data_IF_720305390635
#
_entry.id   IF_720305390635
#
_cell.length_a   1.000
_cell.length_b   1.000
_cell.length_c   1.000
_cell.angle_alpha   90.00
_cell.angle_beta   90.00
_cell.angle_gamma   90.00
#
_symmetry.space_group_name_H-M   'P 1'
#
loop_
_entity.id
_entity.type
_entity.pdbx_description
1 polymer ?
#
# COMPACT_ATOMS: atom_id res chain seq x y z
N UNK A 1 26.73 -5.75 11.22
CA UNK A 1 25.67 -6.64 10.53
C UNK A 1 24.50 -6.11 10.95
N UNK A 2 24.24 -6.67 12.08
CA UNK A 2 22.61 -6.28 12.72
C UNK A 2 22.49 -5.08 12.81
N UNK A 3 23.15 -4.26 13.25
CA UNK A 3 22.22 -2.56 13.20
C UNK A 3 21.93 -1.92 11.88
N UNK A 4 22.78 -2.34 10.82
CA UNK A 4 22.40 -2.00 9.28
C UNK A 4 20.61 -2.70 8.63
N UNK A 5 20.58 -3.96 8.95
CA UNK A 5 19.29 -4.95 8.46
C UNK A 5 18.35 -4.19 9.63
N UNK A 6 18.30 -3.92 10.81
CA UNK A 6 17.60 -3.28 11.71
C UNK A 6 17.12 -1.48 10.96
N UNK A 7 17.72 -0.96 10.50
CA UNK A 7 18.10 0.33 10.03
C UNK A 7 16.96 0.24 8.91
N UNK A 8 17.50 -0.91 7.68
CA UNK A 8 16.80 -1.19 6.70
C UNK A 8 15.48 -1.65 6.97
N UNK A 9 15.03 -2.49 8.09
CA UNK A 9 13.49 -2.70 8.61
C UNK A 9 12.93 -1.50 8.67
N UNK A 10 13.12 -0.64 9.40
CA UNK A 10 12.67 0.18 10.18
C UNK A 10 12.20 1.38 9.37
N UNK A 11 13.02 1.57 8.00
CA UNK A 11 13.35 2.22 7.01
C UNK A 11 11.98 1.73 6.30
N UNK A 12 11.63 0.40 6.11
CA UNK A 12 10.96 0.08 5.26
C UNK A 12 9.20 -0.04 5.75
N UNK A 13 9.19 -0.80 6.99
CA UNK A 13 8.17 -0.39 7.99
C UNK A 13 7.57 0.81 7.79
N UNK A 14 8.32 1.81 8.70
CA UNK A 14 8.04 3.09 8.08
C UNK A 14 7.43 3.79 7.25
N UNK A 15 7.77 3.40 5.70
CA UNK A 15 7.59 3.93 4.33
C UNK A 15 6.67 3.43 4.20
N UNK A 16 6.17 1.64 4.49
CA UNK A 16 5.22 0.64 4.06
C UNK A 16 3.83 1.41 4.90
N UNK A 17 4.21 1.64 6.45
CA UNK A 17 2.95 1.54 7.21
C UNK A 17 2.29 3.23 6.62
N UNK A 18 3.43 4.41 6.11
CA UNK A 18 2.74 5.74 5.83
C UNK A 18 2.08 5.14 4.33
N UNK A 19 2.65 4.40 3.56
CA UNK A 19 1.86 4.25 2.07
C UNK A 19 0.33 3.57 2.50
N UNK A 20 0.13 2.44 3.48
CA UNK A 20 -0.85 2.08 4.23
C UNK A 20 -2.05 3.36 4.57
N UNK A 21 -1.24 4.36 4.93
CA UNK A 21 -2.43 5.07 5.68
C UNK A 21 -2.60 6.37 4.75
N UNK A 22 -2.48 6.07 3.30
CA UNK A 22 -2.09 7.35 2.40
C UNK A 22 -3.79 6.03 1.31
N UNK A 23 -4.86 6.83 1.38
CA UNK A 23 -5.82 6.49 1.22
C UNK A 23 -5.78 6.33 -0.58
N UNK A 24 -6.48 4.56 -1.12
CA UNK A 24 -6.19 4.28 -2.61
C UNK A 24 -7.47 3.67 -2.64
N UNK A 25 -7.70 2.87 -4.03
CA UNK A 25 -8.89 2.48 -3.94
C UNK A 25 -9.33 1.06 -3.21
N UNK A 26 -8.35 0.87 -2.69
CA UNK A 26 -8.46 -0.33 -1.90
C UNK A 26 -8.81 -0.17 -0.85
N UNK A 27 -8.50 1.08 -0.06
CA UNK A 27 -9.08 1.37 0.68
C UNK A 27 -10.06 2.05 1.17
N UNK A 28 -10.80 2.51 0.08
CA UNK A 28 -12.01 3.07 -0.69
C UNK A 28 -13.07 1.89 -0.01
N UNK A 29 -12.94 0.94 -1.01
CA UNK A 29 -13.34 -0.47 -0.74
C UNK A 29 -14.21 -0.82 0.07
N UNK A 30 -12.86 -1.32 1.16
CA UNK A 30 -12.83 -1.78 2.29
C UNK A 30 -13.55 -1.57 3.29
N UNK A 31 -13.40 0.39 3.52
CA UNK A 31 -14.33 1.68 4.28
C UNK A 31 -15.41 0.95 3.49
N UNK A 32 -16.21 1.41 1.82
CA UNK A 32 -17.38 1.27 1.55
C UNK A 32 -18.40 0.37 1.96
N UNK A 33 -17.28 -0.99 2.17
CA UNK A 33 -18.07 -2.36 2.48
C UNK A 33 -17.87 -2.53 3.86
N UNK A 34 -17.15 -2.19 5.04
CA UNK A 34 -17.38 -1.94 6.08
C UNK A 34 -18.87 -1.46 6.75
N UNK A 35 -18.52 -0.15 5.81
CA UNK A 35 -20.17 0.96 5.87
C UNK A 35 -21.76 0.30 5.32
N UNK A 36 -21.46 -0.86 4.30
CA UNK A 36 -22.87 -1.27 3.76
C UNK A 36 -23.02 -2.74 3.69
N UNK A 37 -21.71 -3.47 4.20
CA UNK A 37 -22.25 -4.84 4.28
C UNK A 37 -21.62 -5.24 5.50
N UNK A 38 -22.15 -6.80 5.88
CA UNK A 38 -21.31 -7.42 6.89
C UNK A 38 -20.20 -7.17 7.52
N UNK A 39 -19.67 -7.07 8.12
CA UNK A 39 -17.84 -7.28 9.20
C UNK A 39 -17.23 -8.30 8.04
N UNK A 40 -17.39 -9.77 8.51
CA UNK A 40 -17.33 -10.27 7.24
C UNK A 40 -16.86 -10.45 5.89
N UNK A 41 -17.58 -9.57 5.56
CA UNK A 41 -17.58 -9.41 3.89
C UNK A 41 -16.16 -8.16 3.53
N UNK A 42 -15.91 -7.62 4.47
CA UNK A 42 -15.27 -6.50 4.39
C UNK A 42 -13.50 -7.32 4.64
N UNK A 43 -13.54 -8.43 5.82
CA UNK A 43 -12.61 -8.94 6.10
C UNK A 43 -12.07 -9.79 4.45
N UNK A 44 -13.20 -10.72 4.26
CA UNK A 44 -12.68 -11.40 2.82
C UNK A 44 -12.14 -10.50 1.74
N UNK A 45 -13.09 -9.15 1.59
CA UNK A 45 -12.22 -8.17 0.80
C UNK A 45 -10.72 -7.54 1.19
N UNK A 46 -10.48 -7.63 2.33
CA UNK A 46 -9.42 -6.83 2.94
C UNK A 46 -8.14 -8.36 2.82
N UNK A 47 -8.65 -9.76 2.97
CA UNK A 47 -7.60 -11.11 2.29
C UNK A 47 -7.15 -10.89 1.22
N UNK A 48 -8.41 -10.47 0.02
CA UNK A 48 -8.35 -10.42 -1.24
C UNK A 48 -6.85 -9.46 -1.02
N UNK A 49 -6.99 -8.19 -1.15
CA UNK A 49 -6.08 -7.12 -1.37
C UNK A 49 -4.88 -7.40 -0.44
N UNK A 50 -4.68 -8.19 0.75
CA UNK A 50 -3.52 -8.57 1.35
C UNK A 50 -2.78 -9.73 -0.01
N UNK A 51 -3.96 -10.53 0.09
CA UNK A 51 -3.66 -11.59 -1.42
C UNK A 51 -2.62 -11.28 -2.55
N UNK A 52 -3.12 -10.19 -3.39
CA UNK A 52 -2.84 -8.85 -4.17
C UNK A 52 -1.47 -8.23 -3.90
N UNK A 53 -1.60 -7.84 -2.89
CA UNK A 53 -0.35 -7.16 -2.25
C UNK A 53 0.98 -8.45 -2.26
N UNK A 54 0.99 -9.08 -1.82
CA UNK A 54 1.65 -10.62 -1.47
C UNK A 54 2.43 -10.81 -2.73
N UNK A 55 1.64 -11.27 -4.04
CA UNK A 55 2.34 -11.26 -5.19
C UNK A 55 3.21 -10.10 -5.48
N UNK A 56 2.96 -8.96 -5.46
CA UNK A 56 3.92 -7.75 -6.01
C UNK A 56 4.85 -7.88 -4.83
N UNK A 57 5.21 -7.89 -3.95
CA UNK A 57 6.12 -8.61 -2.59
C UNK A 57 6.69 -9.20 -2.90
N UNK A 58 6.22 -10.55 -3.52
CA UNK A 58 7.27 -11.41 -3.55
C UNK A 58 7.65 -11.54 -5.23
N UNK A 59 7.15 -11.07 -6.04
CA UNK A 59 7.36 -10.64 -7.18
C UNK A 59 8.91 -9.64 -7.32
N UNK A 60 8.35 -8.48 -6.64
CA UNK A 60 9.34 -7.34 -6.27
C UNK A 60 10.82 -8.27 -5.29
N UNK A 61 10.83 -9.02 -4.67
CA UNK A 61 11.78 -9.71 -3.61
C UNK A 61 12.61 -10.26 -4.31
N UNK A 62 11.63 -11.26 -5.36
CA UNK A 62 12.38 -12.46 -6.43
C UNK A 62 13.39 -11.36 -7.40
N UNK A 63 12.54 -10.14 -8.02
CA UNK A 63 12.85 -9.84 -9.36
C UNK A 63 14.06 -9.07 -9.00
N UNK A 64 14.17 -8.20 -7.54
CA UNK A 64 15.58 -6.95 -7.37
C UNK A 64 17.25 -7.84 -7.09
N UNK A 65 16.51 -9.57 -7.39
CA UNK A 65 17.70 -9.62 -7.08
C UNK A 65 18.82 -10.41 -8.64
N UNK A 66 17.47 -10.75 -9.46
CA UNK A 66 18.38 -10.99 -10.62
C UNK A 66 18.45 -9.70 -12.06
N UNK A 67 17.64 -7.83 -11.43
CA UNK A 67 17.91 -7.37 -11.97
C UNK A 67 19.13 -6.67 -11.61
N UNK A 68 19.52 -6.32 -10.03
CA UNK A 68 20.77 -6.15 -9.78
C UNK A 68 21.90 -7.31 -10.01
N UNK A 69 21.83 -8.09 -10.38
CA UNK A 69 22.98 -8.90 -11.21
C UNK A 69 22.97 -8.95 -12.45
N UNK A 70 21.83 -8.52 -13.09
CA UNK A 70 21.98 -8.43 -14.32
C UNK A 70 22.66 -6.68 -15.35
N UNK A 71 22.33 -5.62 -14.19
CA UNK A 71 23.17 -4.47 -14.89
C UNK A 71 22.95 -3.37 -14.18
N UNK A 72 24.24 -2.12 -13.37
CA UNK A 72 23.67 -1.62 -12.40
C UNK A 72 22.86 -0.26 -12.83
N UNK A 73 22.83 -0.08 -14.18
CA UNK A 73 22.08 0.88 -15.23
C UNK A 73 20.84 0.76 -14.81
N UNK A 74 20.42 -0.77 -15.11
CA UNK A 74 19.17 -0.75 -15.32
C UNK A 74 18.96 -0.55 -14.06
N UNK A 75 18.75 -0.79 -12.96
CA UNK A 75 18.94 -0.58 -10.99
C UNK A 75 18.97 0.70 -11.40
N UNK A 76 19.86 1.93 -11.58
CA UNK A 76 19.72 3.22 -11.97
C UNK A 76 18.19 4.00 -12.65
N UNK A 77 18.12 3.91 -13.53
CA UNK A 77 16.81 3.65 -14.35
C UNK A 77 15.87 3.12 -13.59
N UNK A 78 15.36 2.52 -12.90
CA UNK A 78 14.57 1.52 -11.66
C UNK A 78 14.41 2.38 -10.40
N UNK A 79 15.00 2.89 -10.38
CA UNK A 79 15.58 3.64 -8.91
C UNK A 79 14.88 5.11 -8.84
N UNK A 80 15.28 5.60 -10.17
CA UNK A 80 14.76 6.64 -10.94
C UNK A 80 12.93 6.85 -11.14
N UNK A 81 13.01 5.71 -11.82
CA UNK A 81 11.12 5.61 -12.10
C UNK A 81 10.56 5.74 -10.97
N UNK A 82 11.37 4.74 -9.78
CA UNK A 82 10.53 4.29 -8.57
C UNK A 82 10.20 5.97 -7.52
N UNK A 83 11.73 6.25 -7.11
CA UNK A 83 11.81 7.78 -6.91
C UNK A 83 10.44 9.14 -7.38
N UNK A 84 10.67 8.91 -8.99
CA UNK A 84 9.63 9.42 -9.81
C UNK A 84 8.06 9.51 -9.10
N UNK A 85 7.87 8.01 -8.96
CA UNK A 85 6.85 7.65 -8.62
C UNK A 85 5.96 8.10 -7.13
N UNK A 86 7.04 7.52 -6.64
CA UNK A 86 6.83 8.24 -4.91
C UNK A 86 6.87 10.07 -4.65
N UNK A 87 7.07 10.73 -6.02
CA UNK A 87 7.07 11.98 -5.86
C UNK A 87 5.40 12.50 -6.66
N UNK A 88 5.54 11.19 -7.40
CA UNK A 88 3.90 11.63 -7.97
C UNK A 88 2.70 11.19 -6.59
N UNK A 89 3.04 10.28 -6.38
CA UNK A 89 1.73 9.97 -5.41
C UNK A 89 1.95 10.87 -3.76
N UNK A 90 3.12 11.28 -3.47
CA UNK A 90 3.07 12.83 -2.67
C UNK A 90 2.79 13.93 -2.88
N UNK A 91 2.78 14.73 -4.61
CA UNK A 91 2.10 15.78 -4.66
C UNK A 91 0.59 15.17 -5.12
N UNK A 92 -0.04 13.89 -5.39
CA UNK A 92 -1.05 14.02 -5.36
C UNK A 92 -1.86 13.86 -4.13
N UNK A 93 -1.47 13.28 -3.25
CA UNK A 93 -1.54 13.21 -1.91
C UNK A 93 -1.67 14.81 -1.23
N UNK A 94 -0.49 15.31 -1.36
CA UNK A 94 -0.73 16.69 -1.07
C UNK A 94 -1.36 17.74 -2.29
N UNK A 95 -2.37 17.11 -3.02
CA UNK A 95 -3.22 17.80 -3.98
C UNK A 95 -4.53 17.42 -3.87
N UNK A 96 -4.69 16.35 -2.50
CA UNK A 96 -6.06 15.29 -2.07
C UNK A 96 -6.95 16.64 -1.40
N UNK A 97 -8.17 17.38 -1.93
CA UNK A 97 -9.25 18.08 -1.21
C UNK A 97 -10.08 17.42 0.26
N UNK A 98 -9.82 17.95 0.97
CA UNK A 98 -10.68 17.67 2.07
C UNK A 98 -11.84 17.00 1.26
N UNK A 99 -13.02 17.28 0.49
CA UNK A 99 -14.01 17.01 -0.29
C UNK A 99 -13.62 15.88 -0.84
N UNK A 100 -12.80 15.05 -1.32
CA UNK A 100 -12.47 13.74 -1.52
C UNK A 100 -12.77 13.02 -0.74
N UNK A 101 -12.89 13.18 0.68
CA UNK A 101 -12.70 12.23 1.89
C UNK A 101 -14.33 12.64 2.73
N UNK A 102 -14.91 13.23 2.07
CA UNK A 102 -16.35 13.70 2.39
C UNK A 102 -17.16 12.78 2.13
N UNK A 103 -17.30 11.37 2.58
CA UNK A 103 -18.17 10.46 1.92
C UNK A 103 -19.25 11.04 1.76
N UNK A 104 -20.07 11.06 0.51
CA UNK A 104 -20.76 11.75 0.19
C UNK A 104 -21.99 11.17 0.71
N UNK A 105 -23.07 11.21 1.35
CA UNK A 105 -24.52 10.48 1.78
C UNK A 105 -24.99 9.87 0.50
N UNK A 106 -24.96 9.97 -0.75
CA UNK A 106 -24.88 9.53 -2.03
C UNK A 106 -24.10 8.97 -2.89
N UNK A 107 -23.64 7.59 -2.37
CA UNK A 107 -23.22 6.34 -3.44
C UNK A 107 -23.87 5.01 -3.05
N UNK A 108 -25.56 4.82 -2.52
CA UNK A 108 -25.66 3.57 -2.56
C UNK A 108 -25.02 2.69 -3.86
N UNK A 109 -24.35 1.87 -3.51
CA UNK A 109 -23.93 0.91 -4.46
C UNK A 109 -25.07 0.22 -5.23
N UNK A 110 -24.73 0.50 -6.57
CA UNK A 110 -25.53 -0.41 -7.82
C UNK A 110 -25.93 -1.46 -6.71
N UNK A 111 -27.32 -1.72 -6.18
CA UNK A 111 -27.97 -2.60 -5.81
C UNK A 111 -28.41 -3.96 -6.96
N UNK A 112 -27.36 -3.71 -8.04
CA UNK A 112 -27.11 -4.75 -8.86
C UNK A 112 -26.69 -6.28 -8.20
N UNK A 113 -28.02 -6.96 -7.49
CA UNK A 113 -27.89 -8.44 -7.14
C UNK A 113 -27.64 -8.66 -5.81
N UNK A 114 -28.65 -8.23 -4.82
CA UNK A 114 -28.77 -9.09 -3.66
C UNK A 114 -29.27 -10.95 -4.51
N UNK A 115 -28.13 -11.06 -4.28
CA UNK A 115 -28.30 -12.82 -3.57
C UNK A 115 -26.69 -13.02 -3.02
N UNK A 116 -26.29 -13.00 -1.93
CA UNK A 116 -25.07 -14.09 -1.04
C UNK A 116 -24.16 -14.07 -2.35
N UNK A 117 -23.18 -12.69 -2.63
CA UNK A 117 -22.00 -12.62 -2.88
C UNK A 117 -21.06 -13.54 -1.94
N UNK A 118 -20.92 -14.77 -2.33
CA UNK A 118 -19.95 -15.84 -1.36
C UNK A 118 -18.82 -14.86 -1.20
N UNK A 119 -18.00 -15.39 0.36
CA UNK A 119 -16.93 -14.70 0.90
C UNK A 119 -16.01 -14.98 -0.61
N UNK A 120 -16.05 -15.90 -1.05
CA UNK A 120 -15.04 -16.20 -2.34
C UNK A 120 -15.29 -15.08 -3.43
N UNK A 121 -16.40 -14.50 -3.37
CA UNK A 121 -16.44 -13.15 -4.62
C UNK A 121 -16.08 -12.12 -3.94
N UNK A 122 -16.53 -12.00 -2.72
CA UNK A 122 -15.72 -10.59 -2.06
C UNK A 122 -13.86 -10.47 -1.98
N UNK A 123 -13.54 -11.63 -2.10
CA UNK A 123 -12.11 -12.45 -1.69
C UNK A 123 -11.80 -11.72 -3.02
N UNK A 124 -12.31 -11.96 -4.03
CA UNK A 124 -11.53 -11.85 -5.87
C UNK A 124 -12.27 -10.69 -5.92
N UNK A 125 -13.24 -9.93 -6.01
CA UNK A 125 -13.70 -8.56 -5.82
C UNK A 125 -11.87 -7.53 -4.41
N UNK A 126 -11.54 -8.03 -3.65
CA UNK A 126 -10.55 -7.10 -3.66
C UNK A 126 -9.34 -7.78 -3.60
N UNK A 127 -8.47 -8.77 -4.16
CA UNK A 127 -8.07 -9.26 -5.01
C UNK A 127 -7.52 -8.30 -6.41
N UNK A 128 -8.48 -8.42 -7.02
CA UNK A 128 -8.53 -7.59 -8.13
C UNK A 128 -8.30 -6.39 -7.73
N UNK A 129 -9.05 -5.62 -7.26
CA UNK A 129 -8.98 -4.20 -7.02
C UNK A 129 -7.36 -3.69 -6.65
N UNK A 130 -6.74 -4.78 -5.61
CA UNK A 130 -5.36 -4.80 -5.16
C UNK A 130 -4.33 -5.20 -6.58
N UNK A 131 -4.67 -6.00 -7.22
CA UNK A 131 -3.84 -6.31 -8.82
C UNK A 131 -4.08 -5.39 -9.35
N UNK A 132 -4.73 -4.59 -9.72
CA UNK A 132 -5.15 -3.22 -10.62
C UNK A 132 -5.15 -2.17 -10.14
N UNK A 133 -4.73 -2.27 -8.57
CA UNK A 133 -4.12 -0.92 -8.27
C UNK A 133 -3.28 -0.47 -8.50
N UNK A 134 -2.84 0.79 -9.05
CA UNK A 134 -0.86 0.95 -9.56
C UNK A 134 -0.57 1.72 -8.57
N UNK A 135 -1.24 1.89 -7.16
CA UNK A 135 -0.37 2.46 -6.49
C UNK A 135 0.18 1.27 -5.80
N UNK A 136 -0.15 0.16 -5.85
CA UNK A 136 0.83 -0.99 -5.22
C UNK A 136 1.50 -1.66 -6.02
N UNK A 137 1.67 -1.54 -7.26
CA UNK A 137 2.42 -1.95 -8.10
C UNK A 137 4.19 -1.23 -7.96
N UNK A 138 3.75 0.24 -8.58
CA UNK A 138 4.62 0.99 -8.15
C UNK A 138 5.29 1.48 -6.69
N UNK A 139 4.50 1.39 -5.77
CA UNK A 139 4.91 1.51 -4.47
C UNK A 139 5.92 0.55 -4.21
N UNK A 140 5.77 -0.61 -4.62
CA UNK A 140 6.15 -1.60 -3.88
C UNK A 140 7.85 -1.77 -4.95
N UNK A 141 7.21 -1.46 -6.24
CA UNK A 141 8.98 -1.48 -6.82
C UNK A 141 9.79 -0.37 -6.71
N UNK A 142 9.42 0.98 -6.08
CA UNK A 142 9.79 2.16 -5.83
C UNK A 142 10.76 1.29 -4.47
N UNK A 143 10.60 1.03 -3.17
CA UNK A 143 10.37 0.70 -2.22
C UNK A 143 11.35 -0.23 -2.13
N UNK A 144 11.52 -0.93 -2.81
CA UNK A 144 12.46 -2.56 -3.32
C UNK A 144 13.79 -2.10 -3.62
N UNK A 145 13.68 -0.83 -4.60
CA UNK A 145 14.95 -0.08 -5.03
C UNK A 145 15.60 0.21 -4.43
N UNK A 146 15.17 1.02 -2.92
CA UNK A 146 15.65 1.46 -2.01
C UNK A 146 16.86 0.66 -1.48
N UNK A 147 15.67 -0.61 -0.83
CA UNK A 147 16.24 -1.06 0.50
C UNK A 147 16.92 -2.53 0.14
N UNK A 148 16.45 -3.26 -1.11
CA UNK A 148 17.52 -4.43 -1.48
C UNK A 148 18.99 -4.18 -1.93
N UNK A 149 19.81 -4.03 -1.56
CA UNK A 149 21.21 -4.27 -2.12
C UNK A 149 21.17 -5.99 -1.93
N UNK A 150 22.53 -6.00 -2.69
CA UNK A 150 23.15 -7.35 -2.81
C UNK A 150 23.38 -8.20 -1.43
N UNK A 151 23.91 -7.38 -0.46
CA UNK A 151 23.70 -7.45 0.76
C UNK A 151 22.98 -8.80 1.86
N UNK A 152 21.66 -8.11 1.37
CA UNK A 152 20.46 -8.95 1.84
C UNK A 152 19.85 -9.83 1.72
N UNK A 153 20.29 -10.94 2.92
CA UNK A 153 20.02 -12.37 2.72
C UNK A 153 18.79 -12.67 2.21
N UNK A 154 18.07 -14.20 1.95
CA UNK A 154 17.19 -14.71 1.44
C UNK A 154 15.91 -14.77 2.71
N UNK A 155 16.76 -14.72 3.96
CA UNK A 155 15.75 -14.78 5.26
C UNK A 155 15.10 -13.89 5.87
N UNK A 156 15.63 -12.70 5.83
CA UNK A 156 15.40 -11.73 5.72
C UNK A 156 14.46 -11.03 4.89
N UNK A 157 14.49 -10.92 3.36
CA UNK A 157 13.78 -10.86 2.29
C UNK A 157 12.47 -11.66 2.38
N UNK A 158 12.60 -12.86 2.98
CA UNK A 158 11.08 -13.68 3.30
C UNK A 158 10.21 -12.95 4.84
N UNK A 159 11.15 -12.23 5.70
CA UNK A 159 10.73 -12.44 7.11
C UNK A 159 10.08 -10.82 6.67
N UNK A 160 10.57 -9.99 5.86
CA UNK A 160 9.98 -8.83 5.88
C UNK A 160 8.94 -8.74 4.65
N UNK A 161 8.80 -9.70 3.57
CA UNK A 161 7.72 -10.40 2.87
C UNK A 161 6.08 -10.34 3.41
N UNK A 162 6.21 -11.13 4.51
CA UNK A 162 5.99 -12.01 5.32
C UNK A 162 4.89 -10.76 7.16
N UNK A 163 5.76 -10.10 6.85
CA UNK A 163 5.56 -8.88 7.68
C UNK A 163 4.75 -8.07 6.88
N UNK A 164 5.04 -7.66 6.00
CA UNK A 164 4.78 -6.53 4.76
C UNK A 164 2.50 -6.93 4.50
N UNK A 165 2.86 -8.22 4.11
CA UNK A 165 1.57 -8.61 3.86
C UNK A 165 0.79 -8.66 4.58
N UNK A 166 1.17 -9.58 6.23
CA UNK A 166 0.59 -9.35 7.46
C UNK A 166 0.17 -7.95 7.60
N UNK A 167 1.23 -6.96 7.70
CA UNK A 167 0.88 -5.63 7.53
C UNK A 167 -0.61 -5.11 7.11
N UNK A 168 -0.47 -5.64 5.80
CA UNK A 168 -1.70 -4.88 5.00
C UNK A 168 -3.13 -5.28 5.55
N UNK A 169 -3.21 -6.67 5.39
CA UNK A 169 -4.55 -7.86 6.20
C UNK A 169 -4.64 -6.94 7.10
N UNK A 170 -3.68 -6.99 8.36
CA UNK A 170 -4.29 -6.57 10.20
C UNK A 170 -4.73 -5.00 9.50
N UNK A 171 -3.96 -4.11 9.15
CA UNK A 171 -4.33 -3.29 8.65
C UNK A 171 -5.96 -2.85 7.93
N UNK A 172 -6.46 -3.40 7.25
CA UNK A 172 -7.60 -3.56 6.54
C UNK A 172 -8.43 -3.90 6.92
N UNK A 173 -7.96 -5.41 8.23
CA UNK A 173 -9.09 -5.89 8.78
C UNK A 173 -9.66 -5.38 9.96
N UNK A 174 -8.38 -4.47 10.63
CA UNK A 174 -8.54 -3.36 11.79
C UNK A 174 -9.48 -2.12 11.00
N UNK A 175 -9.47 -1.64 10.30
CA UNK A 175 -10.27 -0.59 9.64
C UNK A 175 -11.97 -1.28 9.16
N UNK A 176 -12.42 -2.67 8.91
CA UNK A 176 -13.04 -3.29 8.79
C UNK A 176 -13.76 -3.45 10.22
N UNK A 177 -13.24 -3.70 11.28
CA UNK A 177 -13.41 -3.76 12.44
C UNK A 177 -14.06 -2.53 12.90
N UNK A 178 -13.30 -1.51 12.80
CA UNK A 178 -13.88 0.01 13.61
C UNK A 178 -14.64 0.64 13.15
N UNK A 179 -14.62 1.12 11.46
CA UNK A 179 -15.76 1.30 10.96
C UNK A 179 -16.86 0.77 10.68
N UNK A 180 -17.24 -0.19 11.16
CA UNK A 180 -18.31 -0.95 11.51
C UNK A 180 -18.72 -0.67 12.59
N UNK A 181 -18.46 0.83 13.47
CA UNK A 181 -19.24 1.24 14.30
C UNK A 181 -19.20 3.13 13.96
N UNK A 182 -20.25 3.00 14.02
CA UNK A 182 -21.00 4.54 13.50
C UNK A 182 -20.03 5.68 13.80
N UNK A 183 -20.01 5.89 15.12
CA UNK A 183 -19.33 6.82 15.70
C UNK A 183 -17.44 7.28 15.32
N UNK A 184 -17.00 6.10 14.82
CA UNK A 184 -15.61 6.10 14.46
C UNK A 184 -15.10 6.62 12.85
N UNK A 185 -16.68 6.23 12.10
CA UNK A 185 -16.54 6.66 10.56
C UNK A 185 -16.10 8.18 10.49
N UNK A 186 -16.96 9.16 10.97
CA UNK A 186 -16.81 10.88 11.18
C UNK A 186 -15.60 11.11 11.31
N UNK A 187 -15.11 10.68 12.65
CA UNK A 187 -13.83 10.87 13.18
C UNK A 187 -12.55 10.15 11.91
N UNK A 188 -12.43 9.04 11.35
CA UNK A 188 -11.71 8.72 10.69
C UNK A 188 -11.38 9.24 9.42
N UNK A 189 -12.67 9.75 8.92
CA UNK A 189 -12.74 10.60 7.58
C UNK A 189 -11.59 12.06 8.21
N UNK A 190 -12.06 13.09 9.37
CA UNK A 190 -11.75 13.65 8.96
C UNK A 190 -9.83 13.80 9.01
N UNK A 191 -9.15 13.22 10.27
CA UNK A 191 -7.99 12.16 10.35
C UNK A 191 -7.17 11.97 9.16
N UNK A 192 -7.79 11.09 8.38
CA UNK A 192 -7.42 10.63 6.92
C UNK A 192 -7.15 12.04 5.95
N UNK A 193 -7.55 12.81 5.99
CA UNK A 193 -7.32 14.54 4.69
C UNK A 193 -5.70 14.43 5.53
N UNK A 194 -5.85 15.03 7.13
CA UNK A 194 -4.05 15.14 7.68
C UNK A 194 -2.90 13.76 7.78
N UNK A 195 -3.41 12.55 7.43
CA UNK A 195 -2.79 11.57 7.20
C UNK A 195 -1.92 11.43 5.87
N UNK A 196 -3.18 11.70 4.93
CA UNK A 196 -2.75 11.80 3.46
C UNK A 196 -2.02 13.09 3.56
N UNK A 197 -1.74 14.36 3.73
CA UNK A 197 -1.19 15.10 3.59
C UNK A 197 -0.14 15.05 4.72
N UNK A 198 0.59 13.56 5.47
CA UNK A 198 1.66 13.62 6.41
C UNK A 198 2.42 12.63 5.32
N UNK A 199 1.51 11.77 4.87
CA UNK A 199 2.70 10.32 3.95
C UNK A 199 2.35 11.17 3.13
N UNK A 200 1.84 11.90 2.11
CA UNK A 200 2.81 12.90 0.61
C UNK A 200 3.84 13.42 1.20
N UNK A 201 3.79 14.02 2.56
CA UNK A 201 5.30 15.05 2.24
C UNK A 201 6.11 13.97 2.71
N UNK A 202 5.91 12.91 3.51
CA UNK A 202 7.29 11.90 3.74
C UNK A 202 7.34 11.07 2.54
N UNK A 203 6.45 10.49 1.57
CA UNK A 203 6.51 10.03 0.23
C UNK A 203 7.56 10.93 -0.58
N UNK A 204 7.01 12.13 -0.60
CA UNK A 204 7.86 13.04 -1.29
C UNK A 204 9.77 13.17 -1.35
N UNK A 205 9.55 13.26 0.28
CA UNK A 205 11.42 13.25 0.92
C UNK A 205 11.76 12.11 0.63
N UNK A 206 11.23 10.64 0.86
CA UNK A 206 11.93 9.54 0.15
C UNK A 206 11.86 9.80 -1.04
N UNK A 207 11.23 9.71 -1.86
CA UNK A 207 11.42 9.79 -3.43
C UNK A 207 12.41 10.98 -3.88
N UNK A 208 12.31 12.17 -3.33
CA UNK A 208 13.57 12.93 -3.59
C UNK A 208 15.18 12.54 -3.18
N UNK A 209 15.40 11.62 -1.58
CA UNK A 209 15.95 10.96 -1.59
C UNK A 209 16.95 9.83 -2.22
N UNK A 210 15.48 9.21 -2.84
CA UNK A 210 15.88 7.63 -4.34
C UNK A 210 16.66 8.57 -5.38
N UNK A 211 15.94 9.43 -6.21
CA UNK A 211 16.15 10.28 -7.04
C UNK A 211 17.54 10.95 -6.67
N UNK A 212 18.06 11.60 -5.52
CA UNK A 212 19.68 11.84 -5.56
C UNK A 212 20.37 10.82 -5.54
N UNK A 213 19.97 9.75 -4.95
CA UNK A 213 20.90 8.97 -4.94
C UNK A 213 21.05 7.85 -6.18
N UNK A 214 20.13 8.32 -6.86
CA UNK A 214 20.14 7.80 -8.12
C UNK A 214 20.86 8.23 -9.13
N UNK A 215 21.22 9.45 -9.20
CA UNK A 215 21.96 10.19 -9.88
C UNK A 215 23.57 10.63 -9.37
N UNK A 216 23.39 10.23 -8.29
CA UNK A 216 25.11 10.52 -7.78
C UNK A 216 25.76 9.05 -7.72
N UNK A 217 25.27 8.07 -8.45
CA UNK A 217 25.61 6.97 -8.74
C UNK A 217 25.89 6.57 -9.82
#
# INVERSE_FOLDING_TARGET
MGTHLLGLFLTVAFAHFLALLSPGPDFILVVKTALNARRIDAIAIAAGIASANAIYISTCLIGVGALIAANSQLMSLLSLAGGAFLIYLAVHALSARKQNYAIADTASLPTSDRLKSSLTGKFFTGFVSGILNPKNLFFYLSLFTLVLTNDVNLLFKVVLGIWMTAAVFLWDAALAFFLSAQPMQRRFIRIAYFIDKMSGVLLGAIGLTIVKSALLN
#
